data_IF_274223351958
#
_entry.id   IF_274223351958
#
_cell.length_a   1.000
_cell.length_b   1.000
_cell.length_c   1.000
_cell.angle_alpha   90.00
_cell.angle_beta   90.00
_cell.angle_gamma   90.00
#
_symmetry.space_group_name_H-M   'P 1'
#
loop_
_entity.id
_entity.type
_entity.pdbx_description
1 polymer ?
#
# COMPACT_ATOMS: atom_id res chain seq x y z
N UNK A 1 2.13 -19.04 -18.35
CA UNK A 1 1.37 -20.08 -17.63
C UNK A 1 0.37 -18.48 -16.86
N UNK A 2 -1.10 -18.93 -16.91
CA UNK A 2 -2.08 -17.80 -16.05
C UNK A 2 -1.34 -17.77 -14.71
N UNK A 3 -1.40 -16.80 -14.51
CA UNK A 3 -1.01 -16.64 -12.86
C UNK A 3 -2.84 -16.33 -12.23
N UNK A 4 -2.89 -17.09 -11.38
CA UNK A 4 -4.28 -17.06 -10.30
C UNK A 4 -4.09 -15.78 -9.52
N UNK A 5 -5.01 -15.23 -9.65
CA UNK A 5 -5.89 -13.84 -9.26
C UNK A 5 -5.86 -14.00 -7.59
N UNK A 6 -5.57 -13.49 -6.60
CA UNK A 6 -5.48 -13.58 -5.40
C UNK A 6 -7.23 -12.76 -5.04
N UNK A 7 -7.91 -13.30 -4.08
CA UNK A 7 -8.99 -13.06 -3.32
C UNK A 7 -8.33 -11.58 -2.20
N UNK A 8 -8.85 -10.52 -2.74
CA UNK A 8 -8.58 -9.37 -1.36
C UNK A 8 -9.72 -9.68 -0.67
N UNK A 9 -9.41 -10.11 0.94
CA UNK A 9 -10.27 -10.55 1.67
C UNK A 9 -10.99 -9.30 2.55
N UNK A 10 -12.43 -9.19 2.42
CA UNK A 10 -13.73 -8.27 2.78
C UNK A 10 -13.85 -8.19 4.05
N UNK A 11 -14.19 -7.22 4.53
CA UNK A 11 -14.80 -7.12 6.05
C UNK A 11 -16.11 -8.07 5.94
N UNK A 12 -16.34 -8.73 7.06
CA UNK A 12 -17.48 -9.52 6.95
C UNK A 12 -18.70 -8.59 7.30
N UNK A 13 -18.60 -7.21 7.52
CA UNK A 13 -19.76 -6.60 8.79
C UNK A 13 -19.17 -5.31 8.25
N UNK A 14 -20.47 -4.03 7.98
CA UNK A 14 -20.23 -2.95 7.38
C UNK A 14 -20.28 -1.91 8.69
N UNK A 15 -20.32 -2.11 9.90
CA UNK A 15 -21.00 -1.00 11.00
C UNK A 15 -19.10 0.09 10.67
N UNK A 16 -19.69 1.36 11.62
CA UNK A 16 -18.09 2.17 11.90
C UNK A 16 -17.46 1.25 12.55
N UNK A 17 -17.30 0.79 13.72
CA UNK A 17 -16.37 -0.02 14.66
C UNK A 17 -15.94 -1.17 13.39
N UNK A 18 -16.15 -1.93 12.53
CA UNK A 18 -15.49 -2.95 11.76
C UNK A 18 -14.92 -2.29 10.74
N UNK A 19 -15.41 -1.13 10.41
CA UNK A 19 -14.85 -0.23 9.13
C UNK A 19 -13.19 0.09 9.85
N UNK A 20 -13.49 0.91 11.24
CA UNK A 20 -12.52 1.72 11.47
C UNK A 20 -11.58 0.25 12.23
N UNK A 21 -11.75 -1.28 12.88
CA UNK A 21 -10.51 -2.15 13.12
C UNK A 21 -9.97 -2.63 11.68
N UNK A 22 -10.51 -2.74 10.80
CA UNK A 22 -9.85 -3.30 9.43
C UNK A 22 -9.27 -1.95 9.04
N UNK A 23 -9.44 -1.19 8.90
CA UNK A 23 -8.31 0.27 8.66
C UNK A 23 -7.17 -0.08 9.65
N UNK A 24 -7.21 0.04 11.21
CA UNK A 24 -6.19 -0.01 11.81
C UNK A 24 -5.11 -1.64 11.69
N UNK A 25 -5.91 -2.48 11.42
CA UNK A 25 -4.75 -3.92 11.15
C UNK A 25 -4.48 -4.25 9.87
N UNK A 26 -5.15 -3.02 8.79
CA UNK A 26 -4.49 -2.99 7.41
C UNK A 26 -3.19 -1.95 7.45
N UNK A 27 -3.44 -0.73 8.32
CA UNK A 27 -1.98 0.30 8.33
C UNK A 27 -1.31 -0.04 9.16
N UNK A 28 -1.12 -1.09 10.53
CA UNK A 28 -0.45 -1.49 11.22
C UNK A 28 0.27 -2.64 10.50
N UNK A 29 -0.84 -3.59 9.72
CA UNK A 29 0.05 -5.01 8.99
C UNK A 29 1.39 -4.27 7.89
N UNK A 30 0.61 -3.32 6.92
CA UNK A 30 1.72 -2.40 5.96
C UNK A 30 2.81 -2.03 7.03
N UNK A 31 2.36 -1.06 7.48
CA UNK A 31 3.93 -0.44 8.21
C UNK A 31 4.92 -1.93 8.74
N UNK A 32 4.56 -2.86 9.63
CA UNK A 32 4.92 -4.07 9.81
C UNK A 32 5.98 -4.37 8.69
N UNK A 33 4.78 -4.99 7.59
CA UNK A 33 5.57 -5.56 6.15
C UNK A 33 6.75 -4.57 5.74
N UNK A 34 6.50 -3.27 5.83
CA UNK A 34 7.92 -2.49 5.47
C UNK A 34 8.96 -2.50 6.52
N UNK A 35 8.68 -2.65 7.22
CA UNK A 35 10.27 -2.56 8.56
C UNK A 35 10.54 -3.94 8.84
N UNK A 36 9.64 -4.91 8.28
CA UNK A 36 10.60 -6.53 7.91
C UNK A 36 11.37 -6.34 6.81
N UNK A 37 10.91 -5.76 5.74
CA UNK A 37 11.79 -5.60 4.33
C UNK A 37 12.65 -4.93 4.67
N UNK A 38 12.87 -4.03 5.25
CA UNK A 38 14.10 -2.85 5.73
C UNK A 38 15.20 -4.00 6.44
N UNK A 39 14.43 -4.49 6.95
CA UNK A 39 15.24 -5.26 8.41
C UNK A 39 16.25 -6.43 7.45
N UNK A 40 15.15 -7.18 6.73
CA UNK A 40 15.81 -8.63 6.12
C UNK A 40 15.94 -8.33 4.44
N UNK A 41 15.66 -7.48 4.04
CA UNK A 41 16.19 -7.06 2.69
C UNK A 41 17.25 -6.16 2.24
N UNK A 42 17.72 -4.99 3.45
CA UNK A 42 18.84 -3.71 3.31
C UNK A 42 18.59 -3.26 1.98
N UNK A 43 17.10 -2.67 2.45
CA UNK A 43 16.51 -2.43 1.37
C UNK A 43 15.72 -0.76 2.44
N UNK A 44 15.46 0.51 1.56
CA UNK A 44 15.14 1.41 1.97
C UNK A 44 13.48 1.78 1.56
N UNK A 45 12.57 1.93 2.33
CA UNK A 45 11.40 1.81 1.92
C UNK A 45 10.56 3.17 2.64
N UNK A 46 9.79 4.04 1.88
CA UNK A 46 9.25 5.40 2.37
C UNK A 46 7.57 4.26 1.81
N UNK A 47 6.77 4.81 2.92
CA UNK A 47 5.55 4.78 2.76
C UNK A 47 4.77 6.03 3.81
N UNK A 48 4.09 6.51 2.48
CA UNK A 48 2.76 7.78 2.86
C UNK A 48 1.78 7.41 2.41
N UNK A 49 0.66 7.39 3.56
CA UNK A 49 -1.13 7.40 3.45
C UNK A 49 -1.27 8.14 4.30
N UNK A 50 -2.46 8.81 3.23
CA UNK A 50 -3.38 9.65 3.78
C UNK A 50 -4.83 8.86 4.04
N UNK A 51 -5.35 8.73 5.34
CA UNK A 51 -6.65 8.94 5.51
C UNK A 51 -7.58 9.37 4.89
N UNK A 52 -8.29 8.84 4.02
CA UNK A 52 -8.94 10.20 3.22
C UNK A 52 -10.66 10.88 3.97
N UNK A 53 -10.96 10.11 4.78
CA UNK A 53 -12.16 10.27 5.71
C UNK A 53 -11.78 11.35 7.08
N UNK A 54 -10.55 11.47 7.23
CA UNK A 54 -10.08 12.32 8.47
C UNK A 54 -9.11 12.86 7.34
N UNK A 55 -8.43 13.22 6.70
CA UNK A 55 -7.27 13.76 6.19
C UNK A 55 -6.18 13.40 6.52
N UNK A 56 -6.29 12.56 7.92
CA UNK A 56 -4.88 12.23 8.56
C UNK A 56 -3.77 11.73 8.11
N UNK A 57 -2.29 12.21 7.65
CA UNK A 57 -1.34 11.35 7.14
C UNK A 57 -0.52 10.63 8.23
N UNK A 58 -0.37 9.44 7.52
CA UNK A 58 0.63 8.81 8.48
C UNK A 58 1.79 8.51 7.26
N UNK A 59 3.43 8.77 7.92
CA UNK A 59 4.12 8.46 7.12
C UNK A 59 5.40 7.46 7.98
N UNK A 60 6.06 6.72 7.10
CA UNK A 60 7.13 5.64 7.48
C UNK A 60 8.43 6.27 6.38
N UNK A 61 9.36 6.29 6.98
CA UNK A 61 11.12 6.41 6.25
C UNK A 61 11.57 5.51 6.80
N UNK A 62 11.97 4.12 6.10
CA UNK A 62 13.83 3.40 7.08
C UNK A 62 14.26 4.66 7.03
N UNK A 63 15.40 5.26 6.24
CA UNK A 63 16.42 6.30 5.97
C UNK A 63 15.99 7.92 6.60
N UNK A 64 16.27 8.19 7.27
CA UNK A 64 16.62 9.63 7.56
C UNK A 64 17.29 10.93 6.53
N UNK A 65 17.94 10.89 6.14
CA UNK A 65 18.44 11.44 5.17
C UNK A 65 18.06 11.21 3.62
N UNK A 66 17.25 11.52 3.25
CA UNK A 66 16.75 11.73 2.05
C UNK A 66 15.76 11.09 0.97
N UNK A 67 15.42 10.01 1.50
CA UNK A 67 14.42 8.89 1.39
C UNK A 67 12.72 9.63 1.73
N UNK A 68 11.89 9.22 0.94
CA UNK A 68 12.00 8.71 -0.89
C UNK A 68 12.69 10.11 -1.58
N UNK A 69 13.57 9.70 -2.63
CA UNK A 69 13.67 10.48 -3.80
C UNK A 69 12.31 11.49 -4.59
N UNK A 70 12.91 12.30 -4.95
CA UNK A 70 12.77 13.42 -5.58
C UNK A 70 12.05 12.65 -6.70
N UNK A 71 11.07 12.92 -7.86
CA UNK A 71 11.32 12.50 -9.09
C UNK A 71 12.39 13.17 -10.21
N UNK A 72 13.27 14.26 -10.05
CA UNK A 72 14.30 14.78 -10.53
C UNK A 72 15.70 13.42 -10.08
N UNK A 73 15.91 13.43 -9.02
CA UNK A 73 16.67 12.39 -8.61
C UNK A 73 16.49 10.69 -9.16
N UNK A 74 15.11 10.32 -9.43
CA UNK A 74 14.56 9.35 -9.68
C UNK A 74 15.15 9.10 -11.49
N UNK A 75 15.10 10.25 -12.29
CA UNK A 75 15.71 10.20 -13.50
C UNK A 75 16.94 9.81 -13.53
N UNK A 76 17.47 10.23 -12.81
CA UNK A 76 19.17 10.75 -12.65
C UNK A 76 19.62 8.94 -12.02
N UNK A 77 18.55 8.33 -11.56
CA UNK A 77 19.13 6.81 -10.76
C UNK A 77 20.11 5.79 -11.74
N UNK A 78 20.90 4.78 -11.60
CA UNK A 78 20.97 4.04 -12.14
C UNK A 78 21.13 2.64 -10.96
N UNK A 79 20.10 1.22 -11.33
CA UNK A 79 19.43 1.31 -12.51
C UNK A 79 18.44 2.08 -12.61
N UNK A 80 17.76 1.72 -13.81
CA UNK A 80 16.36 3.09 -14.05
C UNK A 80 15.42 2.10 -13.11
N UNK A 81 14.85 3.38 -12.61
CA UNK A 81 13.76 2.98 -11.67
C UNK A 81 12.74 2.27 -11.93
N UNK A 82 12.19 1.03 -11.55
CA UNK A 82 10.56 0.58 -12.05
C UNK A 82 9.74 1.10 -11.27
N UNK A 83 8.87 1.74 -12.43
CA UNK A 83 7.60 2.10 -11.34
C UNK A 83 6.49 0.97 -11.23
N UNK A 84 5.82 0.63 -10.18
CA UNK A 84 5.04 -0.37 -10.34
C UNK A 84 3.63 0.02 -10.33
N UNK A 85 2.65 0.22 -11.46
CA UNK A 85 1.17 0.74 -11.67
C UNK A 85 0.56 0.41 -10.77
N UNK A 86 -0.43 1.13 -10.34
CA UNK A 86 -2.35 0.73 -9.97
C UNK A 86 -2.90 -0.32 -10.40
N UNK A 87 -2.69 -0.27 -12.02
CA UNK A 87 -2.94 -1.10 -12.80
C UNK A 87 -2.16 -2.82 -12.89
N UNK A 88 -0.76 -2.51 -13.04
CA UNK A 88 -0.10 -3.76 -12.73
C UNK A 88 -0.42 -4.63 -11.36
N UNK A 89 -0.45 -3.65 -10.12
CA UNK A 89 -1.08 -4.41 -9.24
C UNK A 89 -2.10 -4.94 -8.90
N UNK A 90 -3.54 -4.40 -9.83
CA UNK A 90 -4.65 -4.45 -9.34
C UNK A 90 -4.85 -5.83 -10.08
N UNK A 91 -3.95 -6.03 -11.30
CA UNK A 91 -4.15 -7.08 -12.33
C UNK A 91 -4.28 -8.75 -11.42
N UNK A 92 -3.13 -8.90 -10.08
CA UNK A 92 -2.63 -9.68 -9.52
C UNK A 92 -3.61 -10.19 -8.80
N UNK A 93 -4.87 -9.44 -8.08
CA UNK A 93 -6.09 -9.06 -7.08
C UNK A 93 -7.53 -9.61 -7.91
N UNK A 94 -8.71 -10.47 -7.54
CA UNK A 94 -10.11 -10.59 -8.11
C UNK A 94 -10.57 -9.33 -7.53
N UNK A 95 -10.75 -8.19 -8.06
CA UNK A 95 -11.39 -6.82 -7.38
C UNK A 95 -12.97 -7.09 -8.06
N UNK A 96 -13.72 -7.53 -7.24
CA UNK A 96 -15.21 -7.33 -7.10
C UNK A 96 -15.82 -5.89 -6.95
N UNK A 97 -15.67 -5.10 -7.58
CA UNK A 97 -16.01 -3.64 -7.40
C UNK A 97 -17.93 -3.95 -7.43
N UNK A 98 -17.96 -4.17 -5.76
CA UNK A 98 -19.85 -3.71 -5.70
C UNK A 98 -19.88 -2.30 -5.96
N UNK A 99 -20.81 -1.66 -7.07
CA UNK A 99 -21.55 -1.19 -7.36
C UNK A 99 -22.17 -0.70 -5.80
N UNK A 100 -21.87 0.35 -5.31
CA UNK A 100 -22.58 0.85 -3.85
C UNK A 100 -24.29 1.29 -4.68
N UNK A 101 -25.39 0.31 -4.75
CA UNK A 101 -26.40 1.03 -4.88
C UNK A 101 -27.68 0.29 -5.06
N UNK A 102 -27.69 -1.33 -4.73
CA UNK A 102 -28.40 -2.15 -5.13
C UNK A 102 -28.85 -3.28 -3.85
N UNK A 103 -29.88 -2.32 -3.05
CA UNK A 103 -30.66 -3.16 -2.40
C UNK A 103 -31.49 -1.67 -1.35
#
# INVERSE_FOLDING_TARGET
>A
MATKKRPIQRRRADSAKSKCQQRNRRMTTLFRKAFEYCLECEADVSIMLRVRHTGQIVYFNSDGDGWPLSQVQLTSCYPVPRQITWQELAAQYNLTLKEPGKV
#
